data_IF_857165517784
#
_entry.id   IF_857165517784
#
_cell.length_a   1.000
_cell.length_b   1.000
_cell.length_c   1.000
_cell.angle_alpha   90.00
_cell.angle_beta   90.00
_cell.angle_gamma   90.00
#
_symmetry.space_group_name_H-M   'P 1'
#
loop_
_entity.id
_entity.type
_entity.pdbx_description
1 polymer ?
#
# COMPACT_ATOMS: atom_id res chain seq x y z
N UNK A 1 21.95 -18.03 -7.19
CA UNK A 1 21.04 -18.39 -7.76
C UNK A 1 19.86 -17.89 -7.22
N UNK A 2 18.22 -18.10 -7.94
CA UNK A 2 17.22 -17.16 -6.93
C UNK A 2 16.75 -18.53 -6.39
N UNK A 3 15.80 -18.16 -5.46
CA UNK A 3 15.65 -19.28 -4.09
C UNK A 3 14.01 -18.64 -3.99
N UNK A 4 13.38 -19.91 -5.43
CA UNK A 4 12.36 -19.55 -4.45
C UNK A 4 11.17 -19.50 -2.99
N UNK A 5 11.86 -19.86 -1.99
CA UNK A 5 11.48 -20.41 -0.87
C UNK A 5 11.25 -18.83 -0.23
N UNK A 6 12.13 -18.11 -0.40
CA UNK A 6 12.73 -16.88 0.11
C UNK A 6 11.36 -15.99 -0.21
N UNK A 7 11.22 -15.97 -1.64
CA UNK A 7 10.35 -15.32 -1.90
C UNK A 7 8.94 -15.23 -1.43
N UNK A 8 8.49 -17.09 -2.09
CA UNK A 8 7.13 -17.07 -0.95
C UNK A 8 7.26 -16.89 -0.01
N UNK A 9 8.12 -16.68 0.59
CA UNK A 9 8.10 -16.18 1.90
C UNK A 9 8.31 -14.97 2.66
N UNK A 10 8.46 -13.83 1.84
CA UNK A 10 7.94 -12.55 1.91
C UNK A 10 6.78 -11.93 1.31
N UNK A 11 6.24 -12.63 0.11
CA UNK A 11 5.20 -12.96 -0.47
C UNK A 11 4.11 -12.79 0.67
N UNK A 12 4.32 -14.10 1.47
CA UNK A 12 3.10 -14.83 2.39
C UNK A 12 3.26 -13.17 3.67
N UNK A 13 4.46 -12.57 3.98
CA UNK A 13 4.28 -11.23 4.45
C UNK A 13 3.71 -10.03 4.11
N UNK A 14 3.92 -10.30 2.89
CA UNK A 14 2.40 -9.00 2.27
C UNK A 14 1.82 -9.01 1.70
N UNK A 15 0.69 -10.21 2.26
CA UNK A 15 0.21 -10.83 2.12
C UNK A 15 -0.92 -10.66 3.26
N UNK A 16 0.21 -10.93 4.24
CA UNK A 16 -0.34 -10.88 6.03
C UNK A 16 -0.44 -9.33 6.38
N UNK A 17 0.21 -8.46 5.97
CA UNK A 17 0.58 -6.81 5.96
C UNK A 17 -1.35 -6.29 5.05
N UNK A 18 -1.31 -6.58 3.99
CA UNK A 18 -2.88 -6.55 2.84
C UNK A 18 -3.68 -6.41 4.14
N UNK A 19 -3.86 -8.05 4.55
CA UNK A 19 -5.17 -8.59 4.99
C UNK A 19 -5.40 -8.24 6.62
N UNK A 20 -4.06 -7.71 7.21
CA UNK A 20 -4.24 -7.23 8.84
C UNK A 20 -4.55 -5.82 8.84
N UNK A 21 -3.99 -4.62 7.35
CA UNK A 21 -5.14 -3.42 6.61
C UNK A 21 -6.39 -3.76 6.51
N UNK A 22 -6.69 -4.53 5.96
CA UNK A 22 -8.52 -4.61 5.62
C UNK A 22 -9.36 -4.65 6.98
N UNK A 23 -8.30 -4.91 8.38
CA UNK A 23 -8.75 -5.16 9.49
C UNK A 23 -9.77 -3.65 9.45
N UNK A 24 -8.95 -2.59 9.59
CA UNK A 24 -9.19 -0.85 9.75
C UNK A 24 -10.16 -0.47 9.14
N UNK A 25 -10.85 -1.52 7.78
CA UNK A 25 -12.02 -1.33 7.46
C UNK A 25 -13.34 -1.65 8.21
N UNK A 26 -13.26 -2.09 9.14
CA UNK A 26 -14.29 -2.83 10.03
C UNK A 26 -14.96 -1.95 10.93
N UNK A 27 -14.18 -0.87 11.65
CA UNK A 27 -15.08 -0.16 12.88
C UNK A 27 -16.08 0.92 11.85
N UNK A 28 -15.52 1.03 10.77
CA UNK A 28 -16.48 2.04 9.73
C UNK A 28 -17.65 1.60 9.11
N UNK A 29 -17.87 -0.03 8.96
CA UNK A 29 -18.66 -0.56 8.91
C UNK A 29 -19.68 -0.86 9.83
N UNK A 30 -18.74 -1.17 10.76
CA UNK A 30 -19.51 -1.60 12.39
C UNK A 30 -20.59 -0.18 12.84
N UNK A 31 -19.54 0.91 12.68
CA UNK A 31 -20.41 1.91 13.32
C UNK A 31 -21.24 2.78 12.22
N UNK A 32 -21.47 2.39 11.31
CA UNK A 32 -22.41 2.65 10.00
C UNK A 32 -23.30 1.33 9.82
N UNK A 33 -23.64 0.46 10.67
CA UNK A 33 -24.05 -0.84 10.26
C UNK A 33 -24.48 -1.36 9.07
N UNK A 34 -23.22 -1.65 8.05
CA UNK A 34 -23.30 -2.29 6.78
C UNK A 34 -23.15 -3.39 7.27
N UNK A 35 -24.36 -3.77 6.11
CA UNK A 35 -24.27 -5.01 5.62
C UNK A 35 -22.61 -6.03 5.33
N UNK A 36 -21.46 -5.08 4.82
CA UNK A 36 -20.38 -5.99 4.20
C UNK A 36 -19.37 -6.14 5.43
N UNK A 37 -19.50 -5.54 6.81
CA UNK A 37 -18.51 -6.38 7.74
C UNK A 37 -18.62 -7.40 7.39
N UNK A 38 -19.41 -8.91 7.45
CA UNK A 38 -18.81 -10.29 7.05
C UNK A 38 -18.01 -10.34 5.64
N UNK A 39 -18.48 -9.57 4.71
CA UNK A 39 -17.79 -9.83 3.31
C UNK A 39 -15.92 -9.38 3.23
N UNK A 40 -15.82 -7.79 4.35
CA UNK A 40 -14.59 -7.96 5.23
C UNK A 40 -13.63 -8.54 5.47
N UNK A 41 -14.61 -9.01 6.72
CA UNK A 41 -13.90 -9.92 7.74
C UNK A 41 -13.67 -11.46 7.02
N UNK A 42 -14.00 -11.34 6.22
CA UNK A 42 -13.91 -13.07 5.26
C UNK A 42 -13.06 -12.88 4.23
N UNK A 43 -12.71 -11.96 3.94
CA UNK A 43 -11.54 -10.85 2.54
C UNK A 43 -10.29 -11.43 3.83
N UNK A 44 -10.66 -10.16 5.11
CA UNK A 44 -9.06 -9.89 5.79
C UNK A 44 -9.14 -11.47 6.62
N UNK A 45 -10.07 -12.40 6.73
CA UNK A 45 -9.45 -13.77 7.29
C UNK A 45 -8.79 -14.66 5.87
N UNK A 46 -9.34 -14.82 4.65
CA UNK A 46 -9.01 -15.72 3.90
C UNK A 46 -7.02 -14.99 3.40
N UNK A 47 -6.85 -13.96 3.62
CA UNK A 47 -5.85 -13.19 3.09
C UNK A 47 -4.95 -13.69 4.81
N UNK A 48 -5.38 -13.28 5.72
CA UNK A 48 -4.11 -13.40 6.59
C UNK A 48 -3.80 -14.71 6.73
N UNK A 49 -4.56 -15.42 6.90
CA UNK A 49 -4.08 -17.62 6.99
C UNK A 49 -3.62 -17.68 5.78
N UNK A 50 -3.78 -17.28 4.30
CA UNK A 50 -3.00 -17.25 3.75
C UNK A 50 -1.62 -16.64 3.41
N UNK A 51 -1.09 -15.69 3.97
CA UNK A 51 0.28 -14.80 4.26
C UNK A 51 0.45 -15.47 5.56
N UNK A 52 -0.01 -15.65 6.55
CA UNK A 52 0.55 -16.84 7.84
C UNK A 52 1.51 -17.79 6.66
N UNK A 53 0.09 -18.96 6.15
CA UNK A 53 0.64 -19.80 5.86
C UNK A 53 1.83 -19.90 5.33
N UNK A 54 1.89 -18.95 4.19
CA UNK A 54 2.88 -18.48 2.91
C UNK A 54 4.31 -18.39 3.75
N UNK A 55 3.86 -17.50 5.02
CA UNK A 55 5.38 -17.17 5.52
C UNK A 55 5.95 -18.27 6.51
N UNK A 56 4.75 -18.99 7.32
CA UNK A 56 5.66 -19.97 7.75
C UNK A 56 6.04 -21.05 7.07
N UNK A 57 5.48 -21.76 6.26
CA UNK A 57 5.80 -23.07 5.34
C UNK A 57 7.27 -23.13 4.37
N UNK A 58 7.22 -21.68 4.32
CA UNK A 58 8.59 -21.15 3.56
C UNK A 58 9.65 -20.34 3.98
N UNK A 59 9.39 -20.29 5.29
CA UNK A 59 10.20 -19.29 6.16
C UNK A 59 11.83 -19.77 6.43
N UNK A 60 13.00 -19.54 5.33
CA UNK A 60 14.37 -20.23 5.92
C UNK A 60 15.60 -19.12 6.73
N UNK A 61 15.11 -18.01 6.72
CA UNK A 61 15.86 -16.99 8.17
C UNK A 61 17.13 -16.51 6.79
N UNK A 62 16.90 -16.57 5.44
CA UNK A 62 17.71 -16.16 5.08
C UNK A 62 17.42 -14.54 4.25
N UNK A 63 18.68 -13.52 4.17
CA UNK A 63 18.12 -12.62 3.47
C UNK A 63 17.68 -12.79 2.09
N UNK A 64 16.67 -11.87 1.59
CA UNK A 64 16.73 -11.37 0.48
C UNK A 64 18.38 -10.45 -0.72
N UNK A 65 18.00 -11.50 -1.70
CA UNK A 65 19.01 -11.32 -2.46
C UNK A 65 18.68 -9.48 -3.31
N UNK A 66 19.41 -9.45 -4.24
CA UNK A 66 18.57 -8.39 -5.27
C UNK A 66 17.90 -8.85 -6.48
N UNK A 67 18.43 -9.90 -6.76
CA UNK A 67 17.19 -10.92 -7.73
C UNK A 67 16.06 -10.79 -7.12
N UNK A 68 16.25 -11.36 -6.21
CA UNK A 68 14.84 -12.03 -5.43
C UNK A 68 13.87 -10.66 -4.89
N UNK A 69 14.84 -9.42 -4.83
CA UNK A 69 14.09 -8.49 -4.41
C UNK A 69 13.27 -7.79 -5.75
N UNK A 70 13.88 -7.84 -6.82
CA UNK A 70 13.36 -7.31 -7.92
C UNK A 70 11.86 -8.16 -8.48
N UNK A 71 12.10 -9.96 -8.03
CA UNK A 71 11.19 -10.63 -8.10
C UNK A 71 9.75 -10.54 -7.24
N UNK A 72 10.12 -10.26 -6.07
CA UNK A 72 9.07 -9.50 -5.04
C UNK A 72 8.56 -8.32 -5.88
N UNK A 73 9.23 -7.29 -5.99
CA UNK A 73 8.29 -6.10 -6.37
C UNK A 73 7.36 -6.50 -7.48
N UNK A 74 8.00 -6.90 -8.80
CA UNK A 74 7.29 -7.44 -9.38
C UNK A 74 6.16 -8.11 -9.46
N UNK A 75 6.30 -9.45 -8.39
CA UNK A 75 4.84 -10.10 -8.44
C UNK A 75 4.20 -9.57 -6.93
N UNK A 76 4.99 -9.40 -6.32
CA UNK A 76 3.79 -8.50 -5.08
C UNK A 76 2.92 -7.68 -5.14
N UNK A 77 3.38 -6.26 -6.74
CA UNK A 77 1.91 -5.66 -6.61
C UNK A 77 0.78 -7.01 -7.60
N UNK A 78 0.83 -7.68 -8.10
CA UNK A 78 0.11 -8.38 -8.77
C UNK A 78 -0.50 -9.74 -7.70
N UNK A 79 0.29 -10.01 -6.52
CA UNK A 79 -0.82 -10.47 -5.48
C UNK A 79 -1.14 -9.76 -4.53
N UNK A 80 0.19 -8.09 -3.85
CA UNK A 80 -1.45 -7.75 -3.48
C UNK A 80 -2.49 -7.14 -3.86
N UNK A 81 -2.82 -7.17 -5.29
CA UNK A 81 -3.90 -6.77 -6.12
C UNK A 81 -4.92 -7.87 -6.26
N UNK A 82 -4.41 -8.93 -6.21
CA UNK A 82 -5.44 -10.26 -6.28
C UNK A 82 -6.26 -10.46 -4.68
N UNK A 83 -4.96 -10.12 -4.17
CA UNK A 83 -5.87 -10.50 -2.64
C UNK A 83 -6.71 -9.38 -1.77
N UNK A 84 -6.27 -7.99 -2.66
CA UNK A 84 -6.99 -6.88 -2.47
C UNK A 84 -8.21 -6.40 -2.89
N UNK A 85 -8.25 -7.35 -4.08
CA UNK A 85 -9.74 -7.87 -4.86
C UNK A 85 -10.85 -7.91 -3.54
N UNK A 86 -10.44 -8.76 -2.58
CA UNK A 86 -10.98 -9.60 -2.32
C UNK A 86 -12.46 -9.18 -1.57
N UNK A 87 -12.95 -7.72 -0.47
CA UNK A 87 -13.43 -7.39 -0.07
C UNK A 87 -14.48 -6.82 -0.96
N UNK A 88 -14.57 -6.41 -2.21
CA UNK A 88 -15.30 -5.94 -2.88
C UNK A 88 -15.99 -7.27 -3.86
N UNK A 89 -15.13 -8.10 -4.22
CA UNK A 89 -15.88 -9.56 -4.86
C UNK A 89 -16.62 -10.17 -4.22
N UNK A 90 -16.45 -10.13 -2.08
CA UNK A 90 -17.02 -10.80 -1.59
C UNK A 90 -18.41 -9.99 -0.74
N UNK A 91 -18.42 -8.68 -1.25
CA UNK A 91 -19.69 -7.86 -0.67
C UNK A 91 -20.53 -7.87 -2.26
N UNK A 92 -19.88 -8.66 -3.61
CA UNK A 92 -21.02 -8.09 -4.62
C UNK A 92 -20.62 -6.90 -5.37
N UNK A 93 -19.72 -5.91 -4.57
CA UNK A 93 -20.07 -4.78 -4.86
C UNK A 93 -19.41 -4.18 -6.32
N UNK A 94 -18.28 -5.46 -6.47
CA UNK A 94 -18.04 -5.14 -7.86
C UNK A 94 -18.09 -6.81 -8.09
N UNK A 95 -18.96 -7.53 -9.02
CA UNK A 95 -18.92 -9.44 -8.57
C UNK A 95 -18.02 -9.59 -10.15
N UNK A 96 -17.80 -8.68 -10.92
CA UNK A 96 -16.88 -9.01 -12.19
C UNK A 96 -15.40 -8.71 -11.24
N UNK A 97 -14.47 -10.17 -11.41
CA UNK A 97 -13.00 -10.30 -11.44
C UNK A 97 -12.42 -8.84 -11.70
N UNK A 98 -12.40 -8.83 -13.07
CA UNK A 98 -11.73 -7.84 -14.06
C UNK A 98 -11.87 -6.43 -13.33
N UNK A 99 -13.11 -6.26 -12.86
CA UNK A 99 -13.54 -5.24 -12.55
C UNK A 99 -12.96 -4.69 -11.12
N UNK A 100 -12.87 -5.72 -10.50
CA UNK A 100 -12.30 -5.97 -8.49
C UNK A 100 -10.92 -5.44 -9.08
N UNK A 101 -10.55 -6.45 -9.72
CA UNK A 101 -8.84 -6.20 -10.33
C UNK A 101 -8.28 -4.90 -10.24
N UNK A 102 -9.18 -4.33 -11.23
CA UNK A 102 -8.68 -3.08 -12.24
C UNK A 102 -8.77 -2.48 -11.07
N UNK A 103 -9.96 -2.16 -10.04
CA UNK A 103 -9.86 -1.14 -8.66
C UNK A 103 -9.14 -0.93 -8.27
N UNK A 104 -8.89 -2.52 -7.97
CA UNK A 104 -7.70 -2.54 -6.56
C UNK A 104 -6.04 -2.33 -7.31
N UNK A 105 -5.94 -2.44 -8.43
CA UNK A 105 -4.55 -2.57 -9.27
C UNK A 105 -4.25 -0.67 -9.21
N UNK A 106 -5.65 0.29 -9.60
CA UNK A 106 -5.57 1.29 -9.64
C UNK A 106 -5.06 2.13 -8.45
N UNK A 107 -6.01 1.26 -7.55
CA UNK A 107 -5.60 1.69 -5.67
C UNK A 107 -4.02 1.54 -5.41
N UNK A 108 -3.76 0.65 -5.58
CA UNK A 108 -2.34 0.21 -5.13
C UNK A 108 -1.22 0.86 -5.92
N UNK A 109 -1.40 1.22 -7.30
CA UNK A 109 -0.83 2.14 -7.78
C UNK A 109 -0.82 3.09 -7.93
N UNK A 110 -1.45 3.62 -7.42
CA UNK A 110 -1.97 5.28 -7.09
C UNK A 110 -2.25 5.99 -8.35
N UNK A 111 -2.55 4.92 -9.39
CA UNK A 111 -3.40 5.75 -10.77
C UNK A 111 -4.63 6.12 -10.28
N UNK A 112 -5.81 5.72 -9.56
CA UNK A 112 -7.12 6.61 -8.97
C UNK A 112 -8.22 6.18 -10.58
N UNK A 113 -7.54 5.82 -11.29
CA UNK A 113 -8.81 5.14 -12.42
C UNK A 113 -10.11 4.66 -11.60
N UNK A 114 -11.11 4.69 -11.98
CA UNK A 114 -12.27 4.09 -11.37
C UNK A 114 -13.11 3.37 -11.94
N UNK A 115 -13.66 2.44 -12.22
CA UNK A 115 -14.93 1.12 -12.36
C UNK A 115 -16.39 1.89 -12.29
N UNK A 116 -16.19 2.12 -10.45
CA UNK A 116 -17.05 2.34 -10.18
C UNK A 116 -17.61 3.44 -10.76
N UNK A 117 -19.47 3.78 -10.51
CA UNK A 117 -19.51 5.03 -11.35
C UNK A 117 -20.34 5.89 -10.41
N UNK A 118 -20.73 5.51 -9.45
CA UNK A 118 -21.73 5.99 -8.01
C UNK A 118 -20.65 5.53 -6.85
N UNK A 119 -19.53 6.44 -6.27
CA UNK A 119 -18.93 6.19 -5.54
C UNK A 119 -19.51 6.55 -4.27
N UNK A 120 -20.64 7.37 -4.01
CA UNK A 120 -21.01 7.72 -2.60
C UNK A 120 -22.38 6.86 -2.49
N UNK A 121 -22.59 5.95 -3.44
CA UNK A 121 -23.50 5.22 -2.77
C UNK A 121 -22.57 3.55 -1.50
N UNK A 122 -21.19 3.95 -1.68
CA UNK A 122 -21.25 3.12 -1.37
C UNK A 122 -20.47 2.40 -0.27
N UNK A 123 -20.68 1.57 0.73
CA UNK A 123 -20.28 1.30 2.09
C UNK A 123 -18.94 1.81 2.68
N UNK A 124 -18.85 2.64 3.44
CA UNK A 124 -17.82 3.43 4.13
C UNK A 124 -16.93 2.26 4.64
N UNK A 125 -16.81 1.08 4.79
CA UNK A 125 -15.81 -0.09 4.82
C UNK A 125 -15.26 -0.36 3.39
N UNK A 126 -15.73 -0.32 2.80
CA UNK A 126 -15.18 -0.73 1.20
C UNK A 126 -14.46 0.46 1.04
N UNK A 127 -15.37 2.10 0.78
CA UNK A 127 -14.61 3.16 0.25
C UNK A 127 -13.60 3.65 0.80
N UNK A 128 -12.75 3.04 2.59
CA UNK A 128 -11.87 3.43 3.24
C UNK A 128 -10.83 2.22 2.61
N UNK A 129 -11.18 0.77 2.34
CA UNK A 129 -10.25 0.03 2.00
C UNK A 129 -9.83 0.76 0.47
N UNK A 130 -10.64 1.50 -0.31
CA UNK A 130 -10.30 2.03 -1.62
C UNK A 130 -9.64 3.06 -1.86
N UNK A 131 -9.92 3.65 -0.47
CA UNK A 131 -8.55 4.88 -0.25
C UNK A 131 -7.22 4.36 0.69
N UNK A 132 -7.19 3.21 1.35
CA UNK A 132 -6.35 3.30 1.64
C UNK A 132 -5.42 2.05 1.28
N UNK A 133 -6.14 1.47 0.15
CA UNK A 133 -5.09 0.54 -0.94
C UNK A 133 -3.84 2.04 -1.55
N UNK A 134 -4.23 3.32 -1.53
CA UNK A 134 -3.36 4.18 -2.24
C UNK A 134 -2.39 4.69 -1.49
N UNK A 135 -2.91 5.05 0.03
CA UNK A 135 -2.19 5.08 0.86
C UNK A 135 -0.71 4.42 1.05
N UNK A 136 -1.37 2.42 1.26
CA UNK A 136 -0.15 1.37 0.86
C UNK A 136 0.72 1.73 -0.29
N UNK A 137 -0.20 1.95 -0.85
CA UNK A 137 0.79 1.99 -2.47
C UNK A 137 1.78 3.20 -2.83
N UNK A 138 1.13 4.15 -2.00
CA UNK A 138 2.25 5.27 -1.96
C UNK A 138 3.35 4.53 -1.23
N UNK A 139 3.21 4.52 0.21
CA UNK A 139 4.16 3.80 0.53
C UNK A 139 5.53 2.66 0.07
N UNK A 140 4.97 1.89 -0.68
CA UNK A 140 5.48 0.58 -1.78
C UNK A 140 6.46 1.23 -2.90
N UNK A 141 5.58 2.25 -3.25
CA UNK A 141 6.54 2.88 -4.54
C UNK A 141 8.47 3.63 -4.02
N UNK A 142 7.82 4.64 -2.67
CA UNK A 142 8.71 5.07 -2.07
C UNK A 142 9.67 4.13 -1.95
N UNK A 143 9.33 2.71 -1.07
CA UNK A 143 10.15 1.87 -0.98
C UNK A 143 11.32 1.19 -2.19
N UNK A 144 10.06 1.14 -3.09
CA UNK A 144 11.12 0.57 -4.22
C UNK A 144 11.90 1.68 -4.79
N UNK A 145 11.50 2.92 -4.83
CA UNK A 145 12.08 3.81 -5.65
C UNK A 145 14.09 3.96 -4.73
N UNK A 146 14.00 3.70 -3.43
CA UNK A 146 15.14 3.60 -2.50
C UNK A 146 15.93 2.35 -2.86
N UNK A 147 14.87 1.35 -2.63
CA UNK A 147 15.88 0.02 -3.13
C UNK A 147 16.52 -0.36 -4.52
N UNK A 148 15.89 0.59 -5.73
CA UNK A 148 16.80 1.10 -7.26
C UNK A 148 17.86 1.72 -6.41
N UNK A 149 18.11 3.05 -5.94
CA UNK A 149 18.69 3.81 -5.60
C UNK A 149 19.86 3.26 -5.13
N UNK A 150 19.83 2.07 -3.89
CA UNK A 150 20.45 1.42 -2.98
C UNK A 150 21.02 -0.20 -4.02
N UNK A 151 20.52 -0.16 -4.98
CA UNK A 151 21.21 -1.46 -5.94
C UNK A 151 22.08 -0.65 -6.69
N UNK A 152 22.08 0.57 -6.63
CA UNK A 152 22.71 1.24 -8.18
C UNK A 152 24.15 1.93 -7.83
N UNK A 153 24.04 2.56 -6.22
CA UNK A 153 24.89 3.22 -5.67
C UNK A 153 25.76 1.73 -4.88
N UNK A 154 25.67 0.09 -4.83
CA UNK A 154 26.50 -0.79 -4.70
C UNK A 154 27.28 -0.71 -5.71
N UNK A 155 27.28 -0.91 -7.03
CA UNK A 155 27.67 -0.58 -8.45
C UNK A 155 29.14 0.77 -8.36
N UNK A 156 29.07 1.33 -7.53
CA UNK A 156 29.77 2.60 -7.62
C UNK A 156 31.05 2.10 -6.87
N UNK A 157 30.63 1.34 -5.77
CA UNK A 157 31.45 0.90 -4.75
C UNK A 157 31.98 -0.42 -5.15
N UNK A 158 31.61 -1.11 -6.42
CA UNK A 158 32.51 -2.22 -7.21
C UNK A 158 33.28 -1.02 -8.37
N UNK A 159 33.02 -0.32 -8.90
CA UNK A 159 34.12 0.18 -9.79
C UNK A 159 35.16 1.13 -8.84
N UNK A 160 34.86 1.52 -7.57
CA UNK A 160 36.19 1.57 -6.25
C UNK A 160 37.09 0.59 -6.15
N UNK A 161 36.42 -0.47 -5.83
CA UNK A 161 36.97 -1.67 -6.01
C UNK A 161 38.03 -2.20 -7.11
N UNK A 162 37.32 -1.56 -8.17
CA UNK A 162 38.31 -2.26 -9.45
C UNK A 162 39.51 -1.58 -9.52
N UNK A 163 39.50 0.24 -8.67
CA UNK A 163 40.49 0.80 -8.88
C UNK A 163 41.57 0.47 -7.71
N UNK A 164 40.97 0.27 -6.72
CA UNK A 164 41.91 0.26 -5.37
C UNK A 164 42.12 -0.91 -4.72
N UNK A 165 42.69 -2.08 -4.76
CA UNK A 165 42.98 -3.64 -4.52
C UNK A 165 43.60 -3.28 -3.29
N UNK A 166 42.69 -3.04 -1.86
CA UNK A 166 43.66 -3.18 -0.38
C UNK A 166 43.19 -2.52 0.79
N UNK A 167 42.05 -1.19 0.52
CA UNK A 167 41.95 -0.18 1.37
C UNK A 167 40.59 -0.91 2.53
N UNK A 168 40.77 -0.52 3.62
CA UNK A 168 39.65 -0.89 4.68
C UNK A 168 38.07 -0.68 3.99
N UNK A 169 37.48 -2.13 4.18
CA UNK A 169 36.30 -2.15 3.65
C UNK A 169 35.16 -1.40 4.14
N UNK A 170 34.57 -0.36 3.65
CA UNK A 170 33.41 1.00 4.10
C UNK A 170 32.43 -0.09 3.68
N UNK A 171 31.97 -0.90 4.59
CA UNK A 171 30.72 -1.63 4.75
C UNK A 171 29.84 -0.88 5.21
N UNK A 172 29.22 0.02 4.79
CA UNK A 172 28.16 0.76 4.86
C UNK A 172 27.35 1.31 4.76
N UNK A 173 26.49 0.58 3.12
CA UNK A 173 25.30 0.92 2.54
C UNK A 173 23.97 0.88 3.48
N UNK A 174 24.56 -0.32 3.67
CA UNK A 174 23.17 -1.36 4.19
C UNK A 174 22.42 -0.38 4.98
N UNK A 175 23.41 0.04 6.50
CA UNK A 175 22.89 0.45 7.21
C UNK A 175 21.87 2.24 6.86
N UNK A 176 22.10 2.92 6.15
CA UNK A 176 22.11 3.82 5.71
C UNK A 176 20.39 3.78 4.98
N UNK A 177 20.51 2.56 4.14
CA UNK A 177 19.44 2.66 3.62
C UNK A 177 18.16 2.03 3.97
N UNK A 178 18.06 1.56 5.48
CA UNK A 178 17.16 1.26 6.28
C UNK A 178 17.12 2.21 7.36
N UNK A 179 18.22 3.39 7.69
CA UNK A 179 17.32 4.89 8.22
C UNK A 179 16.83 5.47 7.38
N UNK A 180 17.25 5.54 6.01
CA UNK A 180 16.36 6.59 5.03
C UNK A 180 14.98 6.11 4.96
N UNK A 181 14.93 4.59 4.55
CA UNK A 181 13.26 3.99 4.79
C UNK A 181 12.30 4.84 5.84
N UNK A 182 13.40 4.31 6.85
CA UNK A 182 12.16 5.14 7.99
C UNK A 182 12.17 6.04 8.38
N UNK A 183 13.12 7.51 8.03
CA UNK A 183 12.89 8.74 7.57
C UNK A 183 11.72 9.32 6.48
N UNK A 184 12.31 8.24 5.93
CA UNK A 184 10.73 8.56 4.94
C UNK A 184 9.28 8.22 5.15
N UNK A 185 9.39 7.03 5.55
CA UNK A 185 8.05 6.70 6.05
C UNK A 185 7.86 7.76 7.45
N UNK A 186 8.35 7.85 8.58
CA UNK A 186 8.28 8.74 9.26
C UNK A 186 7.55 10.19 8.48
N UNK A 187 8.32 10.78 7.89
CA UNK A 187 7.98 11.77 6.86
C UNK A 187 6.37 11.64 6.16
N UNK A 188 6.40 10.85 5.49
CA UNK A 188 5.27 10.59 5.08
C UNK A 188 4.30 10.01 6.21
N UNK A 189 3.60 9.90 7.16
CA UNK A 189 3.23 9.93 8.61
C UNK A 189 2.94 11.01 8.47
N UNK A 190 3.71 11.65 9.13
CA UNK A 190 3.88 13.31 9.75
C UNK A 190 3.06 14.19 8.96
N UNK A 191 3.35 14.05 7.61
CA UNK A 191 2.43 14.88 6.64
C UNK A 191 1.32 14.42 6.25
N UNK A 192 1.00 13.15 6.23
CA UNK A 192 -0.65 12.40 6.31
C UNK A 192 -1.44 13.43 7.86
N UNK A 193 -0.73 13.03 8.69
CA UNK A 193 -1.61 13.74 9.90
C UNK A 193 -2.08 15.07 9.68
N UNK A 194 -0.56 15.55 9.41
CA UNK A 194 -0.64 17.41 8.86
C UNK A 194 -2.20 17.49 8.22
N UNK A 195 -1.80 16.84 6.92
CA UNK A 195 -2.84 16.90 6.37
C UNK A 195 -4.74 16.63 6.12
N UNK A 196 -4.55 15.51 7.31
CA UNK A 196 -5.87 15.06 7.73
C UNK A 196 -6.16 16.01 9.09
N UNK A 197 -5.77 16.86 9.88
CA UNK A 197 -5.51 18.10 10.78
C UNK A 197 -6.45 19.08 9.64
N UNK A 198 -5.62 19.77 9.01
CA UNK A 198 -5.73 20.75 8.29
C UNK A 198 -7.22 20.74 7.45
N UNK A 199 -7.88 19.30 6.97
CA UNK A 199 -8.95 19.25 6.31
C UNK A 199 -9.92 19.00 7.65
N UNK A 200 -9.92 18.55 8.27
CA UNK A 200 -10.74 18.57 9.64
C UNK A 200 -11.02 20.11 9.58
N UNK A 201 -9.85 20.51 10.29
CA UNK A 201 -10.29 22.31 10.39
C UNK A 201 -10.90 22.98 9.68
N UNK A 202 -10.79 22.86 8.08
CA UNK A 202 -11.45 23.27 7.24
C UNK A 202 -12.59 22.85 6.85
N UNK A 203 -13.09 21.86 8.26
CA UNK A 203 -14.74 21.76 7.86
C UNK A 203 -14.93 20.51 6.91
N UNK A 204 -13.90 19.28 6.67
CA UNK A 204 -14.54 17.77 6.54
C UNK A 204 -14.76 17.54 7.53
N UNK A 205 -15.13 16.48 7.21
CA UNK A 205 -15.69 15.14 8.27
C UNK A 205 -14.26 14.11 8.42
N UNK A 206 -14.22 13.61 9.90
CA UNK A 206 -12.96 12.58 9.97
C UNK A 206 -13.08 11.28 8.19
N UNK A 207 -14.01 11.00 8.60
CA UNK A 207 -13.88 10.26 7.19
C UNK A 207 -13.34 10.51 5.73
N UNK A 208 -14.63 11.43 5.31
CA UNK A 208 -13.22 11.99 3.77
C UNK A 208 -12.41 12.78 4.43
N UNK A 209 -11.91 13.47 5.61
CA UNK A 209 -10.47 13.84 6.15
C UNK A 209 -9.61 13.02 5.95
N UNK A 210 -9.35 11.71 6.37
CA UNK A 210 -9.16 10.28 6.43
C UNK A 210 -8.67 9.73 4.78
N UNK A 211 -10.03 9.87 3.77
CA UNK A 211 -10.09 9.38 2.76
C UNK A 211 -9.46 10.60 1.74
N UNK A 212 -9.43 11.16 1.80
CA UNK A 212 -8.91 12.20 1.24
C UNK A 212 -6.80 12.36 1.66
N UNK A 213 -6.81 12.00 2.49
CA UNK A 213 -5.58 12.18 3.17
C UNK A 213 -4.66 11.59 2.44
N UNK A 214 -5.00 10.24 2.26
CA UNK A 214 -4.64 8.75 1.84
C UNK A 214 -4.23 8.74 0.51
N UNK A 215 -5.55 9.80 -0.30
CA UNK A 215 -5.46 9.48 -1.74
C UNK A 215 -4.49 10.69 -2.20
N UNK A 216 -4.31 11.76 -1.64
CA UNK A 216 -3.41 13.23 -2.02
C UNK A 216 -2.16 12.42 -1.33
N UNK A 217 -1.83 12.06 -0.22
CA UNK A 217 -0.52 11.51 0.24
C UNK A 217 0.34 10.45 -0.65
N UNK A 218 -0.54 10.11 -1.52
CA UNK A 218 0.01 8.96 -2.48
C UNK A 218 0.12 9.68 -3.84
N UNK A 219 -0.67 10.82 -4.14
CA UNK A 219 -0.77 11.25 -5.52
C UNK A 219 -1.40 10.72 -6.13
N UNK A 220 -2.81 9.58 -5.62
CA UNK A 220 -3.57 9.36 -6.28
C UNK A 220 -4.92 9.30 -7.11
N UNK A 221 -5.41 10.13 -6.06
CA UNK A 221 -6.60 11.09 -6.02
C UNK A 221 -8.05 10.33 -6.52
N UNK A 222 -8.13 8.71 -5.61
CA UNK A 222 -9.48 8.48 -5.22
C UNK A 222 -10.05 9.56 -4.62
N UNK A 223 -11.12 9.29 -4.42
CA UNK A 223 -12.45 10.54 -3.62
C UNK A 223 -13.43 9.61 -2.89
N UNK A 224 -13.81 10.01 -1.50
CA UNK A 224 -15.59 9.51 -1.09
C UNK A 224 -16.20 10.54 -1.90
N UNK A 225 -16.43 11.27 -2.84
CA UNK A 225 -17.11 12.26 -3.61
C UNK A 225 -16.90 11.78 -4.97
N UNK A 226 -18.50 12.14 -5.70
CA UNK A 226 -17.96 11.14 -7.66
C UNK A 226 -17.53 12.65 -8.32
N UNK A 227 -17.62 14.03 -7.74
CA UNK A 227 -16.77 15.23 -8.01
C UNK A 227 -15.50 15.44 -7.69
N UNK A 228 -15.13 14.66 -6.81
CA UNK A 228 -14.10 14.53 -6.12
C UNK A 228 -13.17 15.93 -5.00
N UNK A 229 -12.15 16.03 -5.01
CA UNK A 229 -12.26 17.59 -4.72
C UNK A 229 -13.34 19.27 -4.91
N UNK A 230 -13.58 18.93 -6.17
CA UNK A 230 -14.84 19.97 -6.59
C UNK A 230 -15.82 19.97 -5.75
N UNK A 231 -16.67 18.92 -4.96
CA UNK A 231 -16.82 18.55 -4.36
C UNK A 231 -17.54 19.81 -2.95
N UNK A 232 -16.26 20.14 -2.69
CA UNK A 232 -16.28 20.94 -1.70
C UNK A 232 -16.09 22.40 -1.93
N UNK A 233 -16.77 23.34 -1.86
CA UNK A 233 -17.27 24.69 -2.09
C UNK A 233 -15.93 25.23 -1.11
N UNK A 234 -15.16 24.94 -0.48
CA UNK A 234 -14.35 25.42 0.30
C UNK A 234 -12.87 25.57 -0.58
N UNK A 235 -12.49 26.96 -0.55
CA UNK A 235 -11.22 26.94 -1.12
C UNK A 235 -10.11 26.28 -0.40
N UNK A 236 -10.20 26.49 1.21
CA UNK A 236 -9.35 26.58 1.95
C UNK A 236 -9.11 24.30 1.71
N UNK A 237 -10.00 23.75 1.62
CA UNK A 237 -9.78 22.42 1.32
C UNK A 237 -9.20 21.78 -0.06
N UNK A 238 -9.46 22.95 -1.08
CA UNK A 238 -8.92 22.71 -2.44
C UNK A 238 -7.51 23.07 -2.68
N UNK A 239 -6.80 23.86 -1.30
CA UNK A 239 -5.62 23.98 -1.66
C UNK A 239 -4.50 23.24 -0.73
N UNK A 240 -5.34 22.88 -0.09
CA UNK A 240 -4.36 21.78 0.91
C UNK A 240 -4.48 20.40 0.52
#
# INVERSE_FOLDING_TARGET
>A
MIRPAVIISQLGLLILIVGLAMLTCLPWSIIHKEEVIMSISLAAAVTIISGFLLKYLFSTGESINIKEGFALVGIGWIIASIFGSLPFLFSGYLPNFADAFFETVSGFSTTGATVVKDVEAWPRGLMFWRCLTQWLGGMGIIVLFLALIAGMGARGTQLFKAEAPGGPIINKISPRIRETAQKLWLTYIIISIACCLMLLIFGMNLFDALCHTFTTMATGGFSTKNASIGFYSSPYIQWT
#
